data_IF_255761218992
#
_entry.id   IF_255761218992
#
_cell.length_a   1.000
_cell.length_b   1.000
_cell.length_c   1.000
_cell.angle_alpha   90.00
_cell.angle_beta   90.00
_cell.angle_gamma   90.00
#
_symmetry.space_group_name_H-M   'P 1'
#
loop_
_entity.id
_entity.type
_entity.pdbx_description
1 polymer ?
#
# COMPACT_ATOMS: atom_id res chain seq x y z
N UNK A 1 -15.78 18.42 -11.88
CA UNK A 1 -13.86 19.00 -11.49
C UNK A 1 -13.42 17.56 -10.91
N UNK A 2 -11.67 17.55 -11.67
CA UNK A 2 -11.37 16.30 -11.24
C UNK A 2 -10.96 16.05 -10.01
N UNK A 3 -11.78 15.24 -9.27
CA UNK A 3 -11.16 15.17 -8.20
C UNK A 3 -9.43 15.03 -7.90
N UNK A 4 -8.30 15.72 -8.13
CA UNK A 4 -7.15 14.94 -7.87
C UNK A 4 -6.80 14.22 -6.31
N UNK A 5 -6.55 13.07 -6.78
CA UNK A 5 -6.39 11.89 -5.91
C UNK A 5 -5.38 12.42 -4.77
N UNK A 6 -5.34 12.32 -3.71
CA UNK A 6 -4.19 12.47 -2.62
C UNK A 6 -3.06 12.13 -3.45
N UNK A 7 -1.63 12.99 -3.71
CA UNK A 7 -0.63 12.77 -4.34
C UNK A 7 0.21 12.49 -3.15
N UNK A 8 1.25 11.43 -2.62
CA UNK A 8 1.85 10.85 -1.59
C UNK A 8 3.04 10.35 -1.86
N UNK A 9 4.20 10.88 -1.36
CA UNK A 9 5.85 10.23 -1.78
C UNK A 9 5.80 9.00 -0.86
N UNK A 10 5.93 8.04 -1.87
CA UNK A 10 6.61 6.45 -1.24
C UNK A 10 8.08 6.80 -0.96
N UNK A 11 8.50 6.72 0.25
CA UNK A 11 9.80 5.99 0.39
C UNK A 11 9.92 4.82 1.41
N UNK A 12 11.62 4.43 0.98
CA UNK A 12 12.03 3.17 1.72
C UNK A 12 12.94 3.45 2.58
N UNK A 13 13.24 3.31 3.60
CA UNK A 13 14.11 3.31 4.30
C UNK A 13 14.37 4.72 4.88
N UNK A 14 14.08 5.74 4.41
CA UNK A 14 14.02 6.89 4.25
C UNK A 14 14.27 7.58 3.03
N UNK A 15 14.49 6.81 2.08
CA UNK A 15 14.98 6.99 0.57
C UNK A 15 13.54 7.08 -0.52
N UNK A 16 13.79 7.92 -1.24
CA UNK A 16 12.51 8.04 -1.90
C UNK A 16 12.97 7.27 -3.39
N UNK A 17 11.37 6.95 -3.99
CA UNK A 17 11.24 6.02 -4.48
C UNK A 17 10.12 7.21 -5.62
N UNK A 18 8.87 7.17 -5.10
CA UNK A 18 8.73 8.17 -6.38
C UNK A 18 7.05 8.42 -5.96
N UNK A 19 6.30 9.75 -6.74
CA UNK A 19 5.09 10.21 -5.69
C UNK A 19 4.31 9.06 -6.76
N UNK A 20 2.94 9.19 -5.76
CA UNK A 20 2.08 8.28 -6.60
C UNK A 20 0.60 9.24 -5.90
N UNK A 21 -0.29 8.89 -7.05
CA UNK A 21 -1.65 9.14 -6.55
C UNK A 21 -2.41 8.08 -6.18
N UNK A 22 -3.41 8.42 -5.00
CA UNK A 22 -3.60 7.23 -4.39
C UNK A 22 -5.29 7.45 -4.54
N UNK A 23 -6.07 6.32 -5.51
CA UNK A 23 -7.58 6.04 -5.77
C UNK A 23 -7.90 5.56 -4.86
N UNK A 24 -9.23 5.56 -3.90
CA UNK A 24 -9.84 4.58 -2.99
C UNK A 24 -10.85 3.73 -4.25
N UNK A 25 -10.19 2.29 -3.81
CA UNK A 25 -10.65 1.60 -4.77
C UNK A 25 -12.50 0.79 -3.63
N UNK A 26 -12.36 0.95 -2.55
CA UNK A 26 -13.23 0.37 -1.00
C UNK A 26 -13.57 1.95 -0.90
N UNK A 27 -14.85 2.18 0.10
CA UNK A 27 -15.66 3.12 0.62
C UNK A 27 -14.43 3.52 1.92
N UNK A 28 -13.91 4.62 1.48
CA UNK A 28 -12.91 5.46 2.56
C UNK A 28 -13.83 5.19 4.27
N UNK A 29 -12.91 4.71 5.25
CA UNK A 29 -13.49 4.84 6.34
C UNK A 29 -13.46 6.62 6.90
N UNK A 30 -14.10 6.98 7.33
CA UNK A 30 -14.37 8.40 7.54
C UNK A 30 -12.87 9.08 8.62
N UNK A 31 -12.18 9.82 7.70
CA UNK A 31 -10.71 10.25 8.12
C UNK A 31 -9.11 9.45 8.05
N UNK A 32 -9.62 8.23 7.29
CA UNK A 32 -8.51 7.52 6.91
C UNK A 32 -7.60 7.46 5.52
N UNK A 33 -7.26 8.68 5.05
CA UNK A 33 -6.01 9.20 4.22
C UNK A 33 -4.70 8.88 4.20
N UNK A 34 -4.20 8.64 3.27
CA UNK A 34 -2.94 8.23 3.06
C UNK A 34 -2.52 9.80 3.71
N UNK A 35 -1.16 9.87 4.37
CA UNK A 35 -0.58 11.07 4.76
C UNK A 35 0.26 11.44 3.82
N UNK A 36 1.29 12.42 2.93
CA UNK A 36 1.73 12.98 2.04
C UNK A 36 2.76 11.97 2.06
N UNK A 37 3.25 12.14 2.89
CA UNK A 37 4.89 11.11 2.88
C UNK A 37 4.90 9.92 3.69
N UNK A 38 5.43 8.55 2.83
CA UNK A 38 4.47 7.21 3.33
C UNK A 38 6.24 6.62 3.03
N UNK A 39 6.72 6.33 4.76
CA UNK A 39 8.26 5.47 4.56
C UNK A 39 7.78 3.74 4.82
N UNK A 40 8.24 3.02 4.00
CA UNK A 40 8.27 1.79 4.16
C UNK A 40 9.00 1.49 4.79
N UNK A 41 8.98 1.14 5.86
CA UNK A 41 10.47 1.01 7.04
C UNK A 41 10.35 -0.61 7.31
N UNK A 42 9.62 -1.56 7.23
CA UNK A 42 9.34 -3.09 7.16
C UNK A 42 9.20 -3.84 5.75
N UNK A 43 9.55 -4.81 6.39
CA UNK A 43 8.66 -5.64 4.99
C UNK A 43 7.53 -7.07 5.61
N UNK A 44 6.89 -7.58 5.24
CA UNK A 44 6.11 -8.44 6.04
C UNK A 44 6.00 -9.63 4.78
N UNK A 45 6.24 -11.07 4.74
CA UNK A 45 6.21 -12.25 4.10
C UNK A 45 4.43 -12.13 3.59
N UNK A 46 4.71 -11.88 2.10
CA UNK A 46 3.48 -11.78 1.10
C UNK A 46 2.11 -13.00 1.83
N UNK A 47 2.78 -13.82 1.58
CA UNK A 47 2.63 -15.28 2.46
C UNK A 47 1.43 -15.19 3.27
N UNK A 48 1.67 -14.56 4.56
CA UNK A 48 1.09 -14.22 5.35
C UNK A 48 0.23 -13.29 6.12
N UNK A 49 -0.38 -12.76 4.07
CA UNK A 49 -1.40 -11.22 4.23
C UNK A 49 -2.75 -11.65 5.15
N UNK A 50 -3.31 -12.42 5.49
CA UNK A 50 -4.27 -13.14 6.23
C UNK A 50 -3.69 -12.95 8.01
N UNK A 51 -2.73 -13.25 7.94
CA UNK A 51 -2.25 -12.78 9.56
C UNK A 51 -2.11 -11.25 9.54
N UNK A 52 -1.04 -10.52 8.69
CA UNK A 52 -1.13 -9.24 8.94
C UNK A 52 -2.20 -8.40 8.93
N UNK A 53 -3.07 -8.56 7.53
CA UNK A 53 -4.06 -7.59 7.21
C UNK A 53 -5.47 -8.26 8.15
N UNK A 54 -5.08 -9.26 9.16
CA UNK A 54 -6.50 -9.49 9.92
C UNK A 54 -7.36 -9.75 9.22
N UNK A 55 -7.33 -10.53 8.32
CA UNK A 55 -8.70 -10.89 7.34
C UNK A 55 -9.49 -11.18 7.39
N UNK A 56 -9.29 -12.71 8.22
CA UNK A 56 -10.64 -12.87 8.96
C UNK A 56 -11.31 -12.19 9.54
N UNK A 57 -11.18 -11.07 10.30
CA UNK A 57 -11.55 -10.68 11.37
C UNK A 57 -12.46 -9.60 10.79
N UNK A 58 -14.24 -9.99 10.95
CA UNK A 58 -14.56 -8.72 9.88
C UNK A 58 -14.71 -7.59 11.25
N UNK A 59 -14.37 -7.50 12.33
CA UNK A 59 -14.59 -6.22 12.97
C UNK A 59 -13.41 -4.96 12.24
N UNK A 60 -11.98 -5.55 12.04
CA UNK A 60 -11.22 -5.05 11.52
C UNK A 60 -11.21 -4.48 9.55
N UNK A 61 -11.66 -2.86 10.27
CA UNK A 61 -11.84 -2.39 9.02
C UNK A 61 -10.39 -1.84 8.20
N UNK A 62 -10.82 -2.20 6.99
CA UNK A 62 -9.86 -1.99 5.37
C UNK A 62 -10.04 -1.18 4.55
N UNK A 63 -9.56 -0.44 4.12
CA UNK A 63 -9.78 0.72 3.38
C UNK A 63 -8.20 0.46 2.06
N UNK A 64 -8.46 0.02 0.96
CA UNK A 64 -8.18 -0.17 0.00
C UNK A 64 -7.72 1.03 -1.00
N UNK A 65 -6.58 1.43 -1.61
CA UNK A 65 -6.43 2.34 -2.70
C UNK A 65 -5.24 1.96 -3.71
N UNK A 66 -5.63 1.93 -4.83
CA UNK A 66 -4.85 2.07 -6.06
C UNK A 66 -3.78 3.15 -6.04
N UNK A 67 -2.50 2.22 -5.92
CA UNK A 67 -1.33 3.56 -6.59
C UNK A 67 -0.67 3.70 -7.82
N UNK A 68 -1.09 4.63 -8.49
CA UNK A 68 -0.32 5.08 -9.62
C UNK A 68 0.42 5.71 -9.47
N UNK A 69 1.31 5.93 -10.78
CA UNK A 69 3.16 7.04 -10.18
C UNK A 69 2.22 8.47 -10.77
N UNK A 70 2.61 9.36 -10.36
CA UNK A 70 2.29 10.82 -10.61
C UNK A 70 2.63 11.32 -12.01
N UNK A 71 3.72 10.89 -12.28
CA UNK A 71 4.83 10.99 -13.81
C UNK A 71 5.28 10.38 -14.14
N UNK A 72 5.53 10.60 -15.58
CA UNK A 72 6.54 9.34 -16.43
C UNK A 72 7.89 9.20 -15.46
N UNK A 73 8.30 10.10 -15.06
CA UNK A 73 9.94 9.95 -13.87
C UNK A 73 9.63 9.05 -12.80
N UNK A 74 8.61 9.08 -12.18
CA UNK A 74 7.53 8.04 -11.20
C UNK A 74 7.32 6.87 -11.19
N UNK A 75 6.71 6.79 -12.81
CA UNK A 75 6.61 5.34 -13.36
C UNK A 75 7.82 4.40 -13.56
N UNK A 76 9.12 5.28 -13.73
CA UNK A 76 10.44 3.77 -13.36
C UNK A 76 10.47 3.37 -12.32
N UNK A 77 10.64 4.03 -11.15
CA UNK A 77 10.95 3.96 -9.76
C UNK A 77 9.87 2.91 -9.53
N UNK A 78 8.77 3.63 -9.95
CA UNK A 78 7.37 2.87 -9.08
C UNK A 78 7.68 1.42 -9.52
N UNK A 79 7.71 1.02 -10.84
CA UNK A 79 8.08 -0.24 -11.55
C UNK A 79 9.50 -0.89 -10.60
N UNK A 80 9.89 -0.25 -10.56
CA UNK A 80 11.63 -0.40 -9.79
C UNK A 80 10.83 -1.18 -8.21
N UNK A 81 10.39 -0.05 -7.68
CA UNK A 81 10.06 -1.04 -6.35
C UNK A 81 9.02 -2.00 -6.27
N UNK A 82 8.09 -1.47 -7.02
CA UNK A 82 6.76 -3.27 -7.09
C UNK A 82 7.69 -4.29 -7.64
N UNK A 83 8.64 -4.15 -8.48
CA UNK A 83 9.39 -5.32 -8.98
C UNK A 83 10.18 -6.16 -7.80
N UNK A 84 11.12 -5.32 -7.02
CA UNK A 84 11.97 -5.02 -5.80
C UNK A 84 10.97 -5.68 -4.66
N UNK A 85 9.59 -5.44 -4.34
CA UNK A 85 8.23 -5.93 -3.57
C UNK A 85 7.89 -7.65 -4.25
N UNK A 86 7.87 -7.41 -5.68
CA UNK A 86 7.33 -8.92 -5.89
C UNK A 86 8.97 -9.70 -5.77
N UNK A 87 9.86 -9.51 -5.87
CA UNK A 87 11.00 -10.46 -6.13
C UNK A 87 11.44 -10.50 -4.38
N UNK A 88 11.15 -9.93 -3.55
CA UNK A 88 11.03 -9.41 -2.03
C UNK A 88 12.46 -9.85 -1.62
N UNK A 89 12.67 -11.06 -0.61
CA UNK A 89 13.54 -11.70 -0.21
C UNK A 89 13.69 -13.16 0.10
N UNK A 90 14.61 -13.93 -0.44
CA UNK A 90 14.94 -15.26 -0.30
C UNK A 90 14.21 -15.32 -1.73
N UNK A 91 13.67 -14.89 -2.76
CA UNK A 91 12.45 -15.05 -3.88
C UNK A 91 11.23 -15.16 -3.26
N UNK A 92 11.30 -14.14 -2.08
CA UNK A 92 9.58 -14.51 -1.64
C UNK A 92 9.05 -13.35 -1.56
N UNK A 93 7.87 -13.18 -2.19
CA UNK A 93 7.36 -11.81 -2.66
C UNK A 93 7.09 -10.91 -1.28
N UNK A 94 7.22 -9.76 -0.82
CA UNK A 94 6.35 -9.18 0.56
C UNK A 94 5.56 -7.75 0.02
N UNK A 95 4.81 -7.50 1.65
CA UNK A 95 4.38 -6.05 1.18
C UNK A 95 5.46 -5.27 1.90
N UNK A 96 5.26 -4.23 2.07
CA UNK A 96 5.98 -2.87 2.75
C UNK A 96 5.04 -2.68 3.57
N UNK A 97 5.52 -2.08 4.58
CA UNK A 97 4.54 -2.05 5.67
C UNK A 97 5.40 -0.32 6.38
N UNK A 98 4.38 0.66 6.82
CA UNK A 98 4.88 2.05 7.12
C UNK A 98 4.02 2.29 8.21
N UNK A 99 3.68 3.07 9.27
CA UNK A 99 4.09 2.81 10.37
C UNK A 99 3.41 4.53 11.10
N UNK A 100 2.93 5.39 9.83
CA UNK A 100 3.10 6.80 9.93
C UNK A 100 1.80 7.26 10.34
N UNK A 101 0.63 6.18 10.91
CA UNK A 101 -0.78 6.10 10.97
C UNK A 101 -0.92 5.54 12.19
N UNK A 102 0.07 4.87 12.70
CA UNK A 102 0.11 3.43 13.98
C UNK A 102 -0.29 4.67 15.06
N UNK A 103 -0.43 5.99 15.54
CA UNK A 103 -0.45 6.82 16.54
C UNK A 103 -1.75 6.65 16.62
N UNK A 104 -2.36 7.30 15.35
CA UNK A 104 -4.04 7.29 15.16
C UNK A 104 -5.07 6.24 15.01
N UNK A 105 -4.30 4.56 15.34
CA UNK A 105 -4.01 3.19 15.32
C UNK A 105 -4.63 2.61 13.95
N UNK A 106 -4.18 2.98 12.94
CA UNK A 106 -3.80 2.73 12.03
C UNK A 106 -2.37 2.02 11.47
N UNK A 107 -2.34 0.62 10.60
CA UNK A 107 -1.38 0.52 9.82
C UNK A 107 -1.55 0.57 8.37
N UNK A 108 -0.45 0.92 7.48
CA UNK A 108 -0.41 0.43 6.07
C UNK A 108 0.43 -0.34 5.73
N UNK A 109 -0.24 -0.93 4.67
CA UNK A 109 0.83 -1.93 4.06
C UNK A 109 0.32 -1.45 2.10
N UNK A 110 1.75 -1.60 1.89
CA UNK A 110 1.89 -1.84 0.55
C UNK A 110 2.12 -3.24 -0.50
N UNK A 111 1.10 -3.17 -0.93
CA UNK A 111 1.10 -4.86 -1.78
C UNK A 111 1.21 -4.55 -3.49
N UNK A 112 2.58 -5.30 -3.77
CA UNK A 112 2.57 -5.72 -5.28
C UNK A 112 1.18 -6.32 -5.74
N UNK A 113 1.33 -5.89 -6.90
CA UNK A 113 -0.06 -6.78 -7.63
C UNK A 113 0.15 -8.08 -7.56
N UNK A 114 -1.01 -9.20 -7.52
CA UNK A 114 -0.77 -10.79 -7.43
C UNK A 114 -1.87 -10.88 -6.69
N UNK A 115 -1.93 -12.44 -6.38
CA UNK A 115 -2.85 -12.92 -5.43
C UNK A 115 -3.89 -12.64 -4.19
N UNK A 116 -2.73 -12.27 -3.33
CA UNK A 116 -3.07 -11.18 -2.46
C UNK A 116 -3.78 -9.72 -2.19
N UNK A 117 -3.62 -9.35 -3.47
CA UNK A 117 -4.71 -8.12 -4.00
C UNK A 117 -5.71 -8.35 -4.45
N UNK A 118 -5.45 -9.30 -5.04
CA UNK A 118 -7.17 -10.30 -5.79
C UNK A 118 -8.14 -10.28 -4.62
N UNK A 119 -7.93 -10.70 -3.34
CA UNK A 119 -8.29 -11.05 -1.96
C UNK A 119 -9.00 -10.06 -1.54
N UNK A 120 -8.65 -8.70 -1.88
CA UNK A 120 -8.71 -7.65 -1.54
C UNK A 120 -9.86 -7.22 -2.51
N UNK A 121 -10.38 -7.83 -3.59
CA UNK A 121 -10.89 -7.28 -5.00
C UNK A 121 -9.90 -6.77 -5.57
N UNK A 122 -8.75 -6.53 -5.60
CA UNK A 122 -8.37 -5.76 -6.74
C UNK A 122 -7.36 -6.97 -8.03
N UNK A 123 -8.04 -6.18 -8.95
CA UNK A 123 -7.54 -7.16 -10.03
C UNK A 123 -6.34 -6.88 -11.18
N UNK A 124 -5.93 -5.39 -11.10
CA UNK A 124 -4.87 -4.79 -11.98
C UNK A 124 -3.41 -5.04 -11.86
N UNK A 125 -2.95 -4.15 -12.25
CA UNK A 125 -0.90 -4.56 -12.20
C UNK A 125 -0.71 -3.42 -11.32
N UNK A 126 -1.37 -2.75 -10.85
CA UNK A 126 -0.55 -1.65 -9.98
C UNK A 126 -0.42 -2.43 -8.38
N UNK A 127 0.42 -1.27 -7.71
CA UNK A 127 0.79 -1.88 -6.24
C UNK A 127 -1.15 -1.22 -5.54
N UNK A 128 -1.38 -1.55 -4.39
CA UNK A 128 -2.23 -0.82 -3.60
C UNK A 128 -1.71 -0.84 -2.14
N UNK A 129 -2.32 0.27 -1.74
CA UNK A 129 -2.36 0.97 -0.40
C UNK A 129 -3.07 -0.18 0.77
N UNK A 130 -2.92 -0.25 1.43
CA UNK A 130 -4.44 -1.09 2.76
C UNK A 130 -3.85 -0.10 3.63
N UNK A 131 -4.94 0.71 4.06
CA UNK A 131 -4.68 1.36 5.49
C UNK A 131 -5.67 0.11 6.54
N UNK A 132 -4.85 -0.08 7.30
CA UNK A 132 -6.14 -1.35 8.02
C UNK A 132 -6.36 -0.96 9.84
N UNK A 133 -7.29 -1.00 10.30
CA UNK A 133 -7.23 -0.64 12.02
C UNK A 133 -6.63 -1.62 12.40
N UNK A 134 -6.24 -1.07 13.55
CA UNK A 134 -5.32 -2.28 14.65
C UNK A 134 -6.11 -2.39 15.03
N UNK A 135 -7.49 -2.40 15.73
CA UNK A 135 -8.49 -3.21 16.98
C UNK A 135 -9.58 -3.41 15.77
#
# INVERSE_FOLDING_TARGET
MPSKHPVIQLRRSGVHKCYCQAAPLTTALSNAWLPPDMNVVQLARLNKFREFLKFDRPSVKRVVLELTPDSMADAREYARFREYLIRGRQDQPRAGVALEMESQGYKVFILPPGQEARWLGYSGDMMVAVIRSSW
#
